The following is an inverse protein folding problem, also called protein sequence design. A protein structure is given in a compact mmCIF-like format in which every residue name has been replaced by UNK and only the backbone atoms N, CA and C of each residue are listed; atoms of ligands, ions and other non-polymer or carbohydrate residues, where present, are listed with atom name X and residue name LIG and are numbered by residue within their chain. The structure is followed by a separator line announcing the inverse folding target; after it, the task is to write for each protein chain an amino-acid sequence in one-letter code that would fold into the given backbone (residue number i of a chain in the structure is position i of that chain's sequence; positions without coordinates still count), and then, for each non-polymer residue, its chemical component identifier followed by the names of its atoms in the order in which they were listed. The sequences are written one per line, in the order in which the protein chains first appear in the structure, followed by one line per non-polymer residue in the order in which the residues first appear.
data_IF_443578404352
#
_entry.id   IF_443578404352
#
_cell.length_a   1.000
_cell.length_b   1.000
_cell.length_c   1.000
_cell.angle_alpha   90.00
_cell.angle_beta   90.00
_cell.angle_gamma   90.00
#
_symmetry.space_group_name_H-M   'P 1'
#
loop_
_entity.id
_entity.type
_entity.pdbx_description
1 polymer ?
#
# COMPACT_ATOMS: atom_id res chain seq x y z
N UNK A 1 9.14 8.76 5.38
CA UNK A 1 8.59 7.31 4.98
C UNK A 1 8.14 6.93 3.43
N UNK A 2 6.73 8.19 3.11
CA UNK A 2 6.10 7.80 2.04
C UNK A 2 6.27 8.70 0.48
N UNK A 3 7.08 9.93 0.78
CA UNK A 3 7.58 10.68 0.45
C UNK A 3 8.72 10.19 -0.91
N UNK A 4 9.19 9.03 -0.08
CA UNK A 4 10.54 8.51 -0.81
C UNK A 4 11.94 9.04 -0.91
N UNK A 5 11.79 10.32 -0.21
CA UNK A 5 12.65 11.55 -0.43
C UNK A 5 13.50 11.75 0.67
N UNK A 6 13.58 11.02 2.06
CA UNK A 6 14.42 11.69 3.47
C UNK A 6 14.89 9.89 3.77
N UNK A 7 15.54 9.41 3.39
CA UNK A 7 16.00 8.34 3.66
C UNK A 7 16.84 7.75 5.10
N UNK A 8 17.23 8.87 5.78
CA UNK A 8 18.04 8.61 6.78
C UNK A 8 17.42 9.67 8.16
N UNK A 9 16.39 10.51 7.76
CA UNK A 9 15.89 11.21 8.84
C UNK A 9 14.45 9.58 9.60
N UNK A 10 14.15 8.79 8.58
CA UNK A 10 13.03 7.92 8.90
C UNK A 10 13.83 6.70 9.29
N UNK A 11 15.08 6.64 8.77
CA UNK A 11 15.93 5.08 9.98
C UNK A 11 16.63 5.88 10.89
N UNK A 12 16.81 7.08 10.92
CA UNK A 12 16.82 7.53 12.79
C UNK A 12 16.03 7.43 13.80
N UNK A 13 14.93 7.88 13.10
CA UNK A 13 13.26 7.64 13.40
C UNK A 13 13.06 6.35 14.28
N UNK A 14 13.66 5.34 13.36
CA UNK A 14 13.26 4.10 13.63
C UNK A 14 14.29 3.48 14.98
N UNK A 15 14.88 3.90 14.53
CA UNK A 15 16.83 3.59 15.50
C UNK A 15 16.16 4.32 17.11
N UNK A 16 15.68 5.55 17.21
CA UNK A 16 15.55 6.04 18.45
C UNK A 16 14.10 5.24 19.33
N UNK A 17 12.92 4.65 18.01
CA UNK A 17 12.23 3.94 18.64
C UNK A 17 12.68 2.71 19.08
N UNK A 18 13.57 2.17 18.57
CA UNK A 18 14.42 0.99 19.61
C UNK A 18 15.05 0.91 20.77
N UNK A 19 15.92 2.62 20.76
CA UNK A 19 16.50 2.60 21.83
C UNK A 19 15.35 3.31 22.94
N UNK A 20 14.79 3.75 22.83
CA UNK A 20 13.58 4.23 23.85
C UNK A 20 12.27 2.98 24.35
N UNK A 21 12.52 1.67 23.33
CA UNK A 21 11.91 0.80 24.07
C UNK A 21 10.32 0.80 23.58
N UNK A 22 10.02 1.51 22.98
CA UNK A 22 8.91 1.87 23.31
C UNK A 22 7.20 0.83 23.31
N UNK A 23 8.22 0.08 22.00
CA UNK A 23 6.89 -0.86 22.06
C UNK A 23 7.19 -1.90 21.37
N UNK A 24 7.74 -3.29 21.12
CA UNK A 24 8.17 -4.12 20.12
C UNK A 24 7.64 -4.13 19.08
N UNK A 25 6.58 -4.74 19.03
CA UNK A 25 5.53 -4.81 18.07
C UNK A 25 5.28 -3.21 16.98
N UNK A 26 5.06 -2.40 17.50
CA UNK A 26 4.81 -1.27 16.95
C UNK A 26 6.63 -0.93 16.05
N UNK A 27 7.80 -1.14 17.01
CA UNK A 27 8.40 -0.84 16.15
C UNK A 27 8.91 -1.88 15.11
N UNK A 28 8.73 -3.53 15.05
CA UNK A 28 8.52 -4.25 14.19
C UNK A 28 7.47 -3.73 13.07
N UNK A 29 6.55 -3.65 13.49
CA UNK A 29 5.47 -2.64 12.29
C UNK A 29 5.85 -1.62 11.40
N UNK A 30 7.19 -0.82 12.18
CA UNK A 30 7.94 0.19 11.28
C UNK A 30 8.77 -0.44 10.45
N UNK A 31 9.60 -1.40 11.33
CA UNK A 31 10.45 -1.98 10.17
C UNK A 31 10.77 -2.76 9.24
N UNK A 32 9.12 -3.32 9.08
CA UNK A 32 8.26 -3.87 8.18
C UNK A 32 7.96 -2.92 6.90
N UNK A 33 7.36 -1.57 7.65
CA UNK A 33 7.00 -0.70 6.43
C UNK A 33 7.99 -0.11 5.60
N UNK A 34 9.01 0.31 6.62
CA UNK A 34 10.13 0.62 5.81
C UNK A 34 10.84 -0.16 4.99
N UNK A 35 11.05 -2.06 4.90
CA UNK A 35 11.53 -2.76 4.06
C UNK A 35 10.56 -2.87 3.46
N UNK A 36 9.48 -2.63 3.38
CA UNK A 36 8.10 -2.82 2.38
C UNK A 36 8.17 -1.95 1.10
N UNK A 37 8.30 -0.69 1.72
CA UNK A 37 8.10 0.45 1.09
C UNK A 37 9.32 0.92 0.11
N UNK A 38 10.69 0.66 0.48
CA UNK A 38 12.09 0.71 -0.07
C UNK A 38 12.02 -0.79 -1.11
N UNK A 39 11.20 -1.84 -1.07
CA UNK A 39 11.87 -3.10 -1.83
C UNK A 39 13.27 -3.98 -0.62
N UNK A 40 12.78 -3.63 0.55
CA UNK A 40 14.29 -4.42 1.24
C UNK A 40 15.06 -3.16 1.49
N UNK A 41 15.91 -3.71 2.73
CA UNK A 41 16.91 -2.76 4.04
C UNK A 41 18.43 -2.85 2.69
N UNK A 42 19.10 -1.83 2.74
CA UNK A 42 20.44 -1.96 2.78
C UNK A 42 20.91 -3.38 3.90
N UNK A 43 21.88 -4.14 3.35
CA UNK A 43 22.02 -5.64 4.16
C UNK A 43 22.76 -5.25 5.51
N UNK A 44 23.67 -3.81 5.20
CA UNK A 44 24.73 -3.23 6.66
C UNK A 44 23.40 -2.90 7.44
N UNK A 45 22.69 -2.34 6.92
CA UNK A 45 21.56 -1.17 8.07
C UNK A 45 20.62 -2.50 8.29
N UNK A 46 20.01 -3.13 7.22
CA UNK A 46 19.29 -4.54 7.92
C UNK A 46 19.84 -4.97 9.36
N UNK A 47 21.15 -5.55 9.36
CA UNK A 47 21.82 -6.17 10.25
C UNK A 47 21.67 -5.40 11.81
N UNK A 48 22.43 -4.25 11.64
CA UNK A 48 22.66 -3.31 12.48
C UNK A 48 21.36 -3.13 12.92
N UNK A 49 19.58 -2.90 12.64
CA UNK A 49 18.58 -2.52 13.19
C UNK A 49 18.33 -4.21 13.54
N UNK A 50 18.36 -5.01 13.18
CA UNK A 50 18.11 -6.30 13.94
C UNK A 50 18.40 -6.53 14.99
N UNK A 51 20.13 -6.52 14.50
CA UNK A 51 21.03 -6.66 16.32
C UNK A 51 20.38 -4.90 17.30
N UNK A 52 20.54 -3.94 17.17
CA UNK A 52 19.80 -3.37 17.70
C UNK A 52 18.22 -3.33 18.28
N UNK A 53 17.36 -3.95 18.41
CA UNK A 53 16.26 -4.51 17.76
C UNK A 53 16.09 -5.72 19.16
N UNK A 54 17.34 -7.28 18.73
CA UNK A 54 17.13 -8.12 19.49
C UNK A 54 18.12 -7.68 20.70
N UNK A 55 19.06 -6.36 20.97
CA UNK A 55 19.26 -6.13 22.43
C UNK A 55 18.79 -5.65 23.09
N UNK A 56 17.72 -4.34 22.78
CA UNK A 56 16.68 -4.13 23.14
C UNK A 56 15.62 -4.64 23.95
N UNK A 57 14.82 -5.80 22.91
CA UNK A 57 13.83 -6.18 23.38
C UNK A 57 13.60 -7.36 23.56
N UNK A 58 15.26 -7.91 23.70
CA UNK A 58 15.49 -9.89 23.63
C UNK A 58 15.30 -10.57 22.80
N UNK A 59 16.17 -11.55 22.74
CA UNK A 59 16.26 -12.57 21.77
C UNK A 59 15.63 -13.63 21.41
N UNK A 60 14.48 -13.37 22.03
CA UNK A 60 13.25 -14.44 21.76
C UNK A 60 12.64 -13.91 20.50
N UNK A 61 13.11 -12.64 19.85
CA UNK A 61 12.28 -12.32 19.01
C UNK A 61 13.30 -12.85 17.40
N UNK A 62 14.42 -13.70 17.62
CA UNK A 62 15.23 -14.20 16.45
C UNK A 62 14.32 -15.03 15.83
N UNK A 63 13.52 -15.38 16.21
CA UNK A 63 12.19 -16.31 15.50
C UNK A 63 11.42 -15.26 14.72
N UNK A 64 10.81 -14.71 15.42
CA UNK A 64 10.00 -13.71 14.65
C UNK A 64 10.96 -13.35 13.46
N UNK A 65 12.24 -12.68 13.27
CA UNK A 65 12.71 -11.96 12.03
C UNK A 65 12.96 -12.73 11.18
N UNK A 66 12.66 -14.07 11.72
CA UNK A 66 13.29 -15.64 10.63
C UNK A 66 11.77 -15.44 9.83
N UNK A 67 10.40 -15.79 10.71
CA UNK A 67 9.23 -15.84 9.87
C UNK A 67 9.10 -14.35 9.08
N UNK A 68 9.33 -13.19 9.56
CA UNK A 68 9.01 -12.11 8.74
C UNK A 68 10.02 -11.86 7.56
N UNK A 69 10.95 -12.66 7.69
CA UNK A 69 11.93 -12.77 6.02
C UNK A 69 11.38 -14.12 5.42
N UNK A 70 10.58 -15.00 5.58
CA UNK A 70 9.96 -15.39 5.37
C UNK A 70 9.25 -15.39 4.35
N UNK A 71 8.17 -14.76 5.17
CA UNK A 71 7.08 -14.05 4.75
C UNK A 71 7.31 -12.38 3.73
N UNK A 72 8.69 -12.62 3.78
CA UNK A 72 8.68 -11.15 3.07
C UNK A 72 8.32 -9.69 3.11
N UNK A 73 8.16 -9.61 4.51
CA UNK A 73 7.70 -8.53 5.38
C UNK A 73 9.06 -7.37 5.64
N UNK A 74 10.52 -8.27 6.05
CA UNK A 74 11.17 -7.33 6.43
C UNK A 74 12.34 -7.99 5.62
N UNK A 75 12.94 -7.67 4.36
CA UNK A 75 14.13 -8.29 4.35
C UNK A 75 15.14 -7.69 4.00
N UNK A 76 16.34 -8.17 3.05
CA UNK A 76 17.75 -7.52 2.71
C UNK A 76 17.04 -6.38 1.44
N UNK A 77 17.58 -5.56 0.56
CA UNK A 77 17.15 -4.99 -0.60
C UNK A 77 17.68 -6.28 -1.72
N UNK A 78 15.87 -6.56 -2.39
CA UNK A 78 16.35 -7.24 -3.75
C UNK A 78 15.71 -6.04 -4.80
N UNK A 79 16.71 -5.78 -5.83
CA UNK A 79 16.29 -4.88 -6.77
C UNK A 79 15.18 -4.90 -7.51
N UNK A 80 13.95 -5.48 -6.52
CA UNK A 80 12.39 -5.04 -7.18
C UNK A 80 11.52 -4.21 -6.53
N UNK A 81 11.96 -3.21 -6.23
CA UNK A 81 11.07 -1.95 -5.74
C UNK A 81 9.86 -1.84 -6.17
N UNK A 82 8.99 -2.59 -5.94
CA UNK A 82 7.17 -2.96 -6.35
C UNK A 82 6.63 -2.07 -5.78
N UNK A 83 6.76 -1.39 -4.68
CA UNK A 83 6.11 -0.34 -3.89
C UNK A 83 5.82 0.95 -4.64
N UNK A 84 7.29 1.21 -4.95
CA UNK A 84 7.59 2.77 -5.24
C UNK A 84 7.15 3.00 -7.20
N UNK A 85 6.62 1.50 -7.73
CA UNK A 85 6.12 1.41 -9.17
C UNK A 85 4.64 1.77 -8.96
N UNK A 86 4.13 0.75 -8.32
CA UNK A 86 2.86 0.78 -7.85
C UNK A 86 2.29 1.77 -6.85
N UNK A 87 3.18 2.32 -5.74
CA UNK A 87 2.52 3.63 -5.76
C UNK A 87 2.38 5.00 -6.14
N UNK A 88 3.30 5.30 -7.49
CA UNK A 88 3.08 5.69 -8.79
C UNK A 88 1.92 5.32 -9.80
N UNK A 89 1.54 4.07 -10.09
CA UNK A 89 0.92 4.06 -11.12
C UNK A 89 -0.56 3.66 -10.73
N UNK A 90 -0.82 3.60 -9.35
CA UNK A 90 -2.17 3.99 -8.58
C UNK A 90 -2.24 5.16 -7.70
N UNK A 91 -1.38 5.98 -7.77
CA UNK A 91 -1.59 7.29 -7.15
C UNK A 91 -2.29 6.87 -5.90
N UNK A 92 -1.07 6.10 -5.18
CA UNK A 92 -1.69 5.96 -3.61
C UNK A 92 -0.71 6.89 -2.59
N UNK A 93 0.03 7.57 -2.69
CA UNK A 93 0.45 8.72 -2.06
C UNK A 93 0.32 10.33 -2.31
N UNK A 94 -0.50 11.07 -2.11
CA UNK A 94 -1.23 11.96 -2.57
C UNK A 94 0.00 13.27 -2.60
N UNK A 95 -0.05 13.97 -3.80
CA UNK A 95 1.40 15.22 -3.58
C UNK A 95 1.24 16.20 -2.52
N UNK A 96 -0.14 16.56 -2.20
CA UNK A 96 -0.95 17.91 -1.53
C UNK A 96 -1.80 17.33 -0.77
N UNK A 97 -1.21 17.18 0.79
CA UNK A 97 -2.04 16.69 1.73
C UNK A 97 -2.86 17.15 2.41
N UNK A 98 -2.66 18.82 2.42
CA UNK A 98 -3.26 20.15 3.05
C UNK A 98 -4.64 20.67 2.00
N UNK A 99 -4.53 20.09 0.71
CA UNK A 99 -5.54 19.67 -0.06
C UNK A 99 -7.30 19.44 0.39
N UNK A 100 -6.73 18.40 0.80
CA UNK A 100 -7.69 17.29 0.87
C UNK A 100 -8.63 17.64 2.26
N UNK A 101 -10.09 17.82 1.79
CA UNK A 101 -11.27 18.14 2.43
C UNK A 101 -11.27 17.35 2.78
N UNK A 102 -11.11 16.96 4.37
CA UNK A 102 -11.57 15.76 5.36
C UNK A 102 -12.81 15.58 5.72
N UNK A 103 -13.89 16.59 5.41
CA UNK A 103 -14.82 16.82 5.66
C UNK A 103 -15.82 16.62 4.55
N UNK A 104 -15.30 16.54 3.53
CA UNK A 104 -16.30 16.32 2.46
C UNK A 104 -15.16 15.88 1.22
N UNK A 105 -14.84 14.52 1.62
CA UNK A 105 -13.65 13.75 0.82
C UNK A 105 -13.96 13.17 -0.07
N UNK A 106 -13.47 13.56 -1.46
CA UNK A 106 -13.54 13.22 -2.85
C UNK A 106 -12.61 11.92 -3.49
N UNK A 107 -11.77 11.73 -2.75
CA UNK A 107 -10.70 11.02 -2.64
C UNK A 107 -10.19 9.90 -1.38
N UNK A 108 -10.57 8.77 -1.77
CA UNK A 108 -10.56 7.62 -0.66
C UNK A 108 -9.13 7.67 -0.34
N UNK A 109 -8.21 8.51 -0.67
CA UNK A 109 -6.95 8.86 0.58
C UNK A 109 -7.02 9.50 2.32
N UNK A 110 -8.87 9.78 2.44
CA UNK A 110 -8.99 10.57 3.70
C UNK A 110 -9.24 9.71 4.91
N UNK A 111 -8.88 7.96 4.87
CA UNK A 111 -8.92 7.04 5.48
C UNK A 111 -7.55 7.19 6.48
N UNK A 112 -6.33 7.68 5.68
CA UNK A 112 -5.08 8.14 6.35
C UNK A 112 -4.90 9.74 6.14
N UNK A 113 -6.25 10.22 6.31
CA UNK A 113 -5.92 11.86 6.82
C UNK A 113 -5.20 12.49 5.55
N UNK A 114 -5.09 11.24 4.08
CA UNK A 114 -4.99 12.07 3.12
C UNK A 114 -3.25 11.65 2.54
N UNK A 115 -2.44 11.35 3.84
CA UNK A 115 -1.28 11.02 3.37
C UNK A 115 -0.97 9.48 2.61
N UNK A 116 -2.09 8.58 2.44
CA UNK A 116 -2.04 7.46 1.60
C UNK A 116 -3.28 6.72 0.76
N UNK A 117 -3.43 5.93 0.21
CA UNK A 117 -4.85 5.78 -0.37
C UNK A 117 -4.11 4.30 -0.41
N UNK A 118 -5.09 3.51 0.36
CA UNK A 118 -4.95 1.52 0.97
C UNK A 118 -5.30 1.16 -1.04
N UNK A 119 -3.81 0.65 -1.12
CA UNK A 119 -3.75 -0.34 -2.25
C UNK A 119 -4.93 -1.10 -2.66
N UNK A 120 -5.41 -1.50 -1.98
CA UNK A 120 -7.01 -2.37 -2.18
C UNK A 120 -8.16 -1.85 -2.67
N UNK A 121 -8.21 -0.34 -2.26
CA UNK A 121 -9.19 0.81 -2.51
C UNK A 121 -8.50 1.26 -3.91
N UNK A 122 -7.95 1.44 -4.56
CA UNK A 122 -6.90 1.53 -5.77
C UNK A 122 -7.24 0.65 -6.41
N UNK A 123 -7.05 -0.66 -6.13
CA UNK A 123 -7.10 -1.64 -7.19
C UNK A 123 -8.72 -1.85 -7.51
N UNK A 124 -9.57 -1.81 -6.26
CA UNK A 124 -10.80 -1.82 -6.29
C UNK A 124 -11.73 -0.85 -7.64
N UNK A 125 -10.72 0.57 -7.11
CA UNK A 125 -11.37 1.52 -8.04
C UNK A 125 -10.59 1.38 -9.53
N UNK A 126 -9.49 0.49 -10.28
CA UNK A 126 -9.50 0.58 -11.44
C UNK A 126 -9.86 -0.56 -11.86
N UNK A 127 -10.82 -1.42 -11.34
CA UNK A 127 -11.33 -2.74 -12.35
C UNK A 127 -12.72 -2.02 -11.87
N UNK A 128 -13.17 -0.90 -11.25
CA UNK A 128 -14.62 -0.39 -11.60
C UNK A 128 -14.59 0.57 -12.76
N UNK A 129 -13.39 1.05 -12.95
CA UNK A 129 -13.16 2.54 -14.13
C UNK A 129 -12.70 1.85 -15.14
N UNK A 130 -11.74 0.84 -15.21
CA UNK A 130 -10.87 0.05 -16.58
C UNK A 130 -11.14 -1.15 -16.55
N UNK A 131 -11.88 -1.80 -16.03
CA UNK A 131 -12.17 -3.52 -16.43
C UNK A 131 -11.20 -3.96 -15.71
N UNK A 132 -11.32 -5.44 -15.73
CA UNK A 132 -10.31 -6.85 -15.96
C UNK A 132 -8.83 -6.37 -16.11
N UNK A 133 -8.55 -6.25 -17.76
CA UNK A 133 -6.92 -6.08 -18.06
C UNK A 133 -6.50 -5.66 -17.14
N UNK A 134 -6.41 -4.46 -16.73
CA UNK A 134 -5.79 -3.53 -16.03
C UNK A 134 -5.24 -4.21 -14.71
N UNK A 135 -6.29 -4.98 -14.18
CA UNK A 135 -5.88 -5.36 -12.20
C UNK A 135 -4.97 -6.66 -13.17
N UNK A 136 -4.91 -7.53 -14.15
CA UNK A 136 -3.77 -8.18 -14.63
C UNK A 136 -2.84 -7.58 -14.88
N UNK A 137 -2.04 -6.37 -15.48
CA UNK A 137 -1.52 -5.71 -15.37
C UNK A 137 -0.45 -5.94 -14.09
N UNK A 138 -1.31 -5.43 -13.48
CA UNK A 138 -1.00 -4.78 -11.71
C UNK A 138 -0.72 -6.20 -10.63
N UNK A 139 -1.75 -7.17 -10.86
CA UNK A 139 -1.50 -8.35 -10.44
C UNK A 139 0.18 -9.21 -10.58
N UNK A 140 0.31 -9.16 -12.41
CA UNK A 140 1.48 -9.70 -12.41
C UNK A 140 2.93 -8.80 -11.37
N UNK A 141 3.04 -7.55 -11.32
CA UNK A 141 3.46 -6.83 -11.06
C UNK A 141 4.01 -7.04 -9.80
N UNK A 142 2.75 -7.66 -9.03
CA UNK A 142 2.36 -7.65 -7.46
C UNK A 142 3.07 -9.53 -7.44
N UNK A 143 3.67 -9.98 -8.36
CA UNK A 143 3.68 -11.68 -8.46
C UNK A 143 3.05 -12.30 -8.28
N UNK A 144 1.41 -12.13 -8.44
CA UNK A 144 0.37 -12.91 -7.97
C UNK A 144 0.42 -14.30 -9.54
N UNK A 145 0.51 -15.42 -9.40
CA UNK A 145 0.53 -15.87 -10.46
C UNK A 145 -0.95 -16.99 -10.53
N UNK A 146 -1.90 -16.78 -9.52
CA UNK A 146 -2.97 -17.45 -9.84
C UNK A 146 -4.12 -16.06 -9.82
N UNK A 147 -4.81 -16.56 -10.79
CA UNK A 147 -6.09 -15.47 -10.89
C UNK A 147 -7.55 -16.65 -11.05
N UNK A 148 -8.58 -16.02 -10.28
CA UNK A 148 -9.64 -16.51 -11.12
C UNK A 148 -10.34 -15.49 -11.23
N UNK A 149 -11.30 -14.85 -12.35
CA UNK A 149 -12.49 -14.45 -12.48
C UNK A 149 -13.74 -14.93 -12.80
N UNK A 150 -14.37 -14.76 -11.34
CA UNK A 150 -15.84 -15.36 -11.34
C UNK A 150 -16.60 -14.07 -11.25
N UNK A 151 -17.15 -13.99 -12.66
CA UNK A 151 -18.34 -13.05 -12.42
C UNK A 151 -19.17 -13.57 -12.36
N UNK A 152 -20.18 -13.33 -11.35
CA UNK A 152 -21.43 -13.59 -10.77
C UNK A 152 -22.73 -13.84 -12.24
N UNK A 153 -23.62 -14.27 -12.11
CA UNK A 153 -24.59 -14.01 -13.55
C UNK A 153 -24.94 -12.76 -13.29
N UNK A 154 -25.34 -12.43 -12.54
CA UNK A 154 -26.30 -11.06 -12.18
C UNK A 154 -25.19 -9.77 -12.92
N UNK A 155 -23.88 -9.73 -12.42
CA UNK A 155 -23.18 -8.98 -13.06
C UNK A 155 -22.78 -8.68 -14.35
N UNK A 156 -23.13 -9.73 -15.14
CA UNK A 156 -23.20 -9.89 -16.51
C UNK A 156 -23.72 -8.55 -17.19
N UNK A 157 -22.99 -7.26 -17.11
CA UNK A 157 -23.55 -6.43 -17.76
C UNK A 157 -23.37 -6.48 -19.64
N UNK A 158 -24.74 -6.47 -20.68
CA UNK A 158 -24.30 -6.42 -21.73
C UNK A 158 -23.53 -5.15 -22.27
N UNK A 159 -22.57 -5.35 -23.38
CA UNK A 159 -21.68 -4.79 -23.55
C UNK A 159 -21.96 -3.49 -24.39
N UNK A 160 -23.17 -3.44 -24.80
CA UNK A 160 -23.85 -1.79 -24.87
C UNK A 160 -24.01 -0.82 -23.54
N UNK A 161 -24.09 -1.33 -22.10
CA UNK A 161 -24.49 -0.87 -21.51
C UNK A 161 -23.41 -0.25 -20.69
N UNK A 162 -22.07 -0.76 -21.30
CA UNK A 162 -20.93 -0.08 -20.61
C UNK A 162 -20.65 1.30 -21.00
N UNK A 163 -20.23 1.27 -21.77
CA UNK A 163 -20.39 2.72 -23.38
C UNK A 163 -21.07 3.83 -23.11
N UNK A 164 -22.58 3.47 -22.40
CA UNK A 164 -23.88 4.53 -21.51
C UNK A 164 -23.36 4.80 -20.18
N UNK A 165 -22.61 4.09 -19.70
CA UNK A 165 -21.91 4.09 -17.92
C UNK A 165 -21.30 4.92 -18.07
N UNK A 166 -19.91 5.16 -19.46
CA UNK A 166 -19.07 5.36 -19.02
C UNK A 166 -19.28 7.18 -19.32
N UNK A 167 -20.49 7.39 -20.83
CA UNK A 167 -20.81 8.80 -21.30
C UNK A 167 -21.65 9.53 -20.01
N UNK A 168 -22.58 8.69 -18.53
CA UNK A 168 -22.96 9.01 -17.54
C UNK A 168 -21.76 9.92 -16.67
N UNK A 169 -21.12 9.05 -16.59
CA UNK A 169 -19.49 9.54 -15.63
C UNK A 169 -18.89 10.46 -16.07
N UNK A 170 -18.89 10.89 -17.69
CA UNK A 170 -18.17 12.26 -17.97
C UNK A 170 -19.06 13.31 -18.03
N UNK A 171 -20.41 13.06 -18.23
CA UNK A 171 -21.20 14.32 -18.17
C UNK A 171 -21.27 14.92 -16.86
N UNK A 172 -21.25 13.96 -15.79
CA UNK A 172 -21.64 14.13 -14.40
C UNK A 172 -20.51 14.63 -13.72
N UNK A 173 -19.56 15.57 -13.89
CA UNK A 173 -18.16 15.40 -12.92
C UNK A 173 -18.78 15.35 -11.37
N UNK A 174 -19.58 14.69 -10.74
CA UNK A 174 -19.52 14.66 -9.32
C UNK A 174 -19.80 13.13 -8.96
N UNK A 175 -19.40 13.12 -8.60
CA UNK A 175 -19.31 11.43 -7.70
C UNK A 175 -20.22 11.75 -6.15
N UNK A 176 -21.90 11.40 -6.60
CA UNK A 176 -22.55 11.44 -5.38
C UNK A 176 -23.11 10.22 -5.21
N UNK A 177 -22.24 9.34 -4.23
CA UNK A 177 -23.00 7.80 -4.19
C UNK A 177 -23.93 8.22 -3.26
N UNK A 178 -24.81 8.10 -3.84
CA UNK A 178 -26.52 7.95 -3.10
C UNK A 178 -27.01 6.29 -3.38
N UNK A 179 -26.40 5.57 -2.28
CA UNK A 179 -26.96 4.74 -1.89
C UNK A 179 -28.43 4.34 -1.61
N UNK A 180 -29.13 3.94 -3.14
CA UNK A 180 -30.56 3.23 -2.70
C UNK A 180 -30.82 2.13 -2.65
N UNK A 181 -31.15 1.71 -1.25
CA UNK A 181 -31.84 1.01 -0.59
C UNK A 181 -32.90 1.68 -0.44
N UNK A 182 -33.90 0.97 -1.14
CA UNK A 182 -35.89 0.86 -0.53
C UNK A 182 -36.12 -0.46 -1.41
#
# INVERSE_FOLDING_TARGET
MLELIEDKEDTDYVEECIIRQINSFKTLQLLCLLSLTRGGIDPKLYHNLKHKFLQSFGHEHMLTFNALKQLGLYTELDKRGIFKTLSRRLNLVPKDVDKIDLKRPKEMAYVFSGAYTPISCRLVEQVLLNGMPVFEEMSRLLGVDDFSSRMTSSARLDTGSVAAMQRSLLINGNISLRASFE
#
